data_IF_113571379367
#
_entry.id   IF_113571379367
#
_cell.length_a   1.000
_cell.length_b   1.000
_cell.length_c   1.000
_cell.angle_alpha   90.00
_cell.angle_beta   90.00
_cell.angle_gamma   90.00
#
_symmetry.space_group_name_H-M   'P 1'
#
loop_
_entity.id
_entity.type
_entity.pdbx_description
1 polymer ?
#
# COMPACT_ATOMS: atom_id res chain seq x y z
N UNK A 1 -20.97 18.04 -37.16
CA UNK A 1 -19.63 18.72 -37.84
C UNK A 1 -18.99 18.07 -36.74
N UNK A 2 -18.02 17.68 -36.95
CA UNK A 2 -17.41 16.79 -36.41
C UNK A 2 -16.18 17.20 -35.30
N UNK A 3 -16.23 17.10 -34.25
CA UNK A 3 -15.10 16.86 -33.16
C UNK A 3 -14.45 15.70 -32.56
N UNK A 4 -13.37 14.69 -32.98
CA UNK A 4 -13.08 13.70 -32.20
C UNK A 4 -12.41 14.51 -31.44
N UNK A 5 -12.10 13.39 -29.64
CA UNK A 5 -11.09 12.77 -29.38
C UNK A 5 -10.91 11.47 -29.32
N UNK A 6 -10.27 10.86 -30.66
CA UNK A 6 -9.77 10.08 -31.17
C UNK A 6 -8.07 10.26 -30.78
N UNK A 7 -7.40 9.98 -30.39
CA UNK A 7 -6.11 9.86 -30.18
C UNK A 7 -5.73 9.82 -31.25
N UNK A 8 -4.92 10.75 -32.32
CA UNK A 8 -4.23 10.90 -33.16
C UNK A 8 -2.91 9.86 -33.32
N UNK A 9 -3.59 8.97 -34.10
CA UNK A 9 -2.63 8.53 -34.99
C UNK A 9 -2.94 7.82 -36.23
N UNK A 10 -2.00 7.86 -37.38
CA UNK A 10 -1.96 7.84 -38.54
C UNK A 10 -2.31 6.20 -38.93
N UNK A 11 -3.23 5.60 -39.71
CA UNK A 11 -3.10 4.44 -40.00
C UNK A 11 -1.96 2.87 -39.89
N UNK A 12 -2.05 2.78 -38.73
CA UNK A 12 -1.42 1.78 -37.80
C UNK A 12 -2.61 1.45 -36.52
N UNK A 13 -2.57 -0.15 -36.34
CA UNK A 13 -3.66 -0.67 -35.35
C UNK A 13 -4.46 0.46 -34.40
N UNK A 14 -5.63 0.73 -34.30
CA UNK A 14 -6.21 1.21 -33.08
C UNK A 14 -5.62 0.68 -32.37
N UNK A 15 -4.75 1.20 -31.27
CA UNK A 15 -4.01 0.64 -30.47
C UNK A 15 -4.66 -0.09 -29.57
N UNK A 16 -4.81 -1.02 -29.23
CA UNK A 16 -5.70 -1.58 -27.73
C UNK A 16 -4.91 -0.78 -26.72
N UNK A 17 -6.64 -0.36 -25.79
CA UNK A 17 -6.70 0.33 -24.73
C UNK A 17 -6.51 -0.66 -23.88
N UNK A 18 -5.40 -0.18 -23.21
CA UNK A 18 -4.52 -0.98 -22.31
C UNK A 18 -5.00 -0.39 -20.82
N UNK A 19 -5.32 -1.20 -19.89
CA UNK A 19 -5.87 -0.92 -18.65
C UNK A 19 -5.38 -2.03 -17.82
N UNK A 20 -5.74 -1.71 -16.52
CA UNK A 20 -5.49 -2.22 -15.07
C UNK A 20 -6.68 -2.97 -14.37
N UNK A 21 -6.78 -4.53 -14.23
CA UNK A 21 -7.93 -4.93 -12.74
C UNK A 21 -7.83 -3.68 -12.00
N UNK A 22 -9.10 -3.71 -11.49
CA UNK A 22 -9.51 -2.46 -10.61
C UNK A 22 -9.62 -0.81 -11.17
N UNK A 23 -9.56 -0.76 -12.12
CA UNK A 23 -9.27 0.73 -12.80
C UNK A 23 -10.67 0.88 -13.25
N UNK A 24 -11.56 2.25 -12.95
CA UNK A 24 -12.45 2.61 -13.53
C UNK A 24 -12.79 3.58 -14.70
N UNK A 25 -13.51 3.73 -15.43
CA UNK A 25 -13.24 4.64 -16.72
C UNK A 25 -14.76 4.69 -17.40
N UNK A 26 -15.00 6.17 -17.83
CA UNK A 26 -15.91 6.51 -17.94
C UNK A 26 -15.95 6.66 -20.21
N UNK A 27 -16.92 5.78 -20.76
CA UNK A 27 -17.30 6.26 -22.02
C UNK A 27 -18.29 6.82 -22.06
N UNK A 28 -18.19 8.03 -23.59
CA UNK A 28 -19.41 8.64 -24.03
C UNK A 28 -19.54 9.01 -25.35
N UNK A 29 -20.46 8.60 -26.26
CA UNK A 29 -20.50 9.37 -27.32
C UNK A 29 -21.10 10.07 -27.46
N UNK A 30 -21.85 10.95 -28.46
CA UNK A 30 -22.27 11.89 -28.45
C UNK A 30 -23.78 12.29 -27.59
N UNK A 31 -24.36 13.20 -27.41
CA UNK A 31 -26.01 12.66 -26.83
C UNK A 31 -26.69 13.54 -28.28
N UNK A 32 -27.80 12.83 -29.00
CA UNK A 32 -28.66 13.47 -30.34
C UNK A 32 -29.81 13.14 -29.02
N UNK A 33 -30.53 14.16 -29.20
CA UNK A 33 -32.05 14.31 -28.47
C UNK A 33 -32.84 13.50 -29.20
N UNK A 34 -33.87 12.65 -28.33
CA UNK A 34 -35.03 11.77 -29.06
C UNK A 34 -33.98 9.84 -29.14
N UNK A 35 -32.73 10.37 -28.82
CA UNK A 35 -31.89 9.10 -29.37
C UNK A 35 -32.14 8.28 -28.39
N UNK A 36 -31.79 6.51 -27.81
CA UNK A 36 -31.81 6.20 -27.05
C UNK A 36 -30.38 5.12 -27.41
N UNK A 37 -29.92 5.03 -26.22
CA UNK A 37 -28.39 4.09 -26.02
C UNK A 37 -28.70 3.15 -25.10
N UNK A 38 -28.36 1.91 -25.68
CA UNK A 38 -27.46 0.80 -25.16
C UNK A 38 -26.43 0.26 -24.64
N UNK A 39 -25.68 0.14 -23.85
CA UNK A 39 -24.68 -0.12 -23.82
C UNK A 39 -24.51 -1.45 -23.41
N UNK A 40 -23.53 -2.54 -23.80
CA UNK A 40 -23.05 -3.85 -23.45
C UNK A 40 -21.24 -3.72 -23.62
N UNK A 41 -21.24 -4.67 -22.81
CA UNK A 41 -19.62 -5.33 -22.25
C UNK A 41 -19.46 -6.90 -22.86
N UNK A 42 -18.70 -7.17 -24.05
CA UNK A 42 -18.78 -8.24 -24.30
C UNK A 42 -17.32 -8.97 -23.85
N UNK A 43 -17.03 -10.09 -23.36
CA UNK A 43 -16.35 -10.97 -23.84
C UNK A 43 -15.41 -11.83 -24.36
N UNK A 44 -16.62 -12.10 -25.82
CA UNK A 44 -16.44 -12.17 -27.12
C UNK A 44 -16.80 -11.47 -28.23
N UNK A 45 -16.62 -11.27 -29.22
CA UNK A 45 -17.67 -10.43 -30.19
C UNK A 45 -17.90 -11.62 -31.02
N UNK A 46 -17.12 -13.14 -31.33
CA UNK A 46 -17.70 -14.39 -32.55
C UNK A 46 -17.49 -15.40 -31.75
N UNK A 47 -18.92 -15.87 -31.22
CA UNK A 47 -20.08 -15.14 -30.90
C UNK A 47 -20.26 -14.03 -29.87
N UNK A 48 -20.94 -12.73 -30.17
CA UNK A 48 -21.03 -12.37 -29.04
C UNK A 48 -21.56 -12.99 -27.63
N UNK A 49 -20.96 -12.57 -26.82
CA UNK A 49 -21.24 -13.26 -25.17
C UNK A 49 -20.79 -12.06 -23.95
N UNK A 50 -21.65 -11.64 -23.66
CA UNK A 50 -21.67 -10.40 -22.57
C UNK A 50 -20.86 -11.14 -21.25
N UNK A 51 -20.17 -10.29 -20.90
CA UNK A 51 -18.92 -10.63 -20.04
C UNK A 51 -20.21 -10.29 -18.56
N UNK A 52 -19.52 -11.11 -17.42
CA UNK A 52 -19.53 -11.52 -16.15
C UNK A 52 -19.93 -10.07 -15.82
N UNK A 53 -20.81 -9.77 -14.59
CA UNK A 53 -20.46 -8.20 -13.80
C UNK A 53 -19.84 -8.29 -13.38
N UNK A 54 -19.39 -9.79 -12.14
CA UNK A 54 -18.30 -9.71 -11.74
C UNK A 54 -16.63 -9.51 -12.08
N UNK A 55 -16.28 -9.83 -13.42
CA UNK A 55 -15.31 -9.11 -14.41
C UNK A 55 -14.93 -7.76 -14.47
N UNK A 56 -16.77 -7.32 -15.85
CA UNK A 56 -16.45 -5.96 -16.09
C UNK A 56 -17.98 -5.74 -15.52
N UNK A 57 -18.22 -4.61 -15.11
CA UNK A 57 -19.63 -4.09 -15.33
C UNK A 57 -19.91 -2.34 -15.06
N UNK A 58 -21.27 -2.11 -16.05
CA UNK A 58 -21.17 -0.77 -15.23
C UNK A 58 -21.76 -0.12 -14.03
N UNK A 59 -21.20 0.86 -13.80
CA UNK A 59 -21.58 1.63 -12.80
C UNK A 59 -22.70 2.33 -12.55
N UNK A 60 -22.84 2.58 -13.85
CA UNK A 60 -23.90 4.34 -14.24
C UNK A 60 -25.05 3.39 -15.14
N UNK A 61 -26.16 3.75 -15.09
CA UNK A 61 -27.44 3.34 -16.48
C UNK A 61 -26.66 3.26 -17.42
N UNK A 62 -26.49 2.35 -18.03
CA UNK A 62 -26.15 1.58 -19.40
C UNK A 62 -27.21 2.22 -20.62
N UNK A 63 -28.34 3.16 -20.43
CA UNK A 63 -28.77 3.34 -21.58
C UNK A 63 -28.64 4.80 -21.70
N UNK A 64 -27.53 5.17 -21.03
CA UNK A 64 -27.45 7.10 -21.32
C UNK A 64 -26.29 7.02 -22.26
N UNK A 65 -26.10 8.24 -22.54
CA UNK A 65 -25.13 8.46 -23.75
C UNK A 65 -23.96 8.32 -23.25
N UNK A 66 -23.71 7.92 -21.99
CA UNK A 66 -22.30 8.19 -20.98
C UNK A 66 -22.23 7.36 -19.82
N UNK A 67 -21.08 6.93 -19.65
CA UNK A 67 -21.16 5.27 -18.99
C UNK A 67 -19.93 5.12 -18.12
N UNK A 68 -20.44 4.83 -17.06
CA UNK A 68 -18.80 4.00 -16.64
C UNK A 68 -18.97 3.07 -16.10
N UNK A 69 -17.52 2.29 -15.90
CA UNK A 69 -17.45 0.96 -16.11
C UNK A 69 -16.08 0.69 -15.21
N UNK A 70 -16.65 -0.51 -14.59
CA UNK A 70 -15.77 -0.90 -13.77
C UNK A 70 -15.26 -2.24 -14.34
N UNK A 71 -13.30 -2.15 -14.20
CA UNK A 71 -12.83 -3.57 -14.80
C UNK A 71 -12.47 -4.12 -13.49
N UNK A 72 -12.81 -5.63 -13.08
CA UNK A 72 -12.15 -5.99 -12.03
C UNK A 72 -11.43 -7.58 -12.61
N UNK A 73 -11.47 -8.03 -13.38
CA UNK A 73 -10.82 -9.17 -14.05
C UNK A 73 -10.07 -8.88 -15.58
N UNK A 74 -8.67 -9.21 -15.59
CA UNK A 74 -7.70 -9.71 -16.59
C UNK A 74 -8.41 -10.37 -17.68
N UNK A 75 -8.50 -9.19 -18.68
CA UNK A 75 -9.37 -10.02 -20.17
C UNK A 75 -9.49 -8.95 -21.32
N UNK A 76 -9.49 -9.53 -22.51
CA UNK A 76 -10.07 -8.25 -23.43
C UNK A 76 -11.57 -8.67 -23.24
N UNK A 77 -12.02 -7.14 -23.55
CA UNK A 77 -13.13 -6.81 -23.54
C UNK A 77 -13.04 -5.93 -25.01
N UNK A 78 -14.89 -6.33 -25.03
CA UNK A 78 -15.43 -5.01 -26.02
C UNK A 78 -16.67 -4.32 -25.47
N UNK A 79 -16.49 -2.73 -25.39
CA UNK A 79 -17.56 -2.10 -24.85
C UNK A 79 -18.16 -1.40 -26.37
N UNK A 80 -19.58 -2.09 -26.21
CA UNK A 80 -20.28 -1.33 -27.24
C UNK A 80 -21.58 -0.90 -26.81
N UNK A 81 -21.68 -0.03 -28.12
CA UNK A 81 -23.19 1.11 -27.91
C UNK A 81 -24.04 0.82 -29.04
N UNK A 82 -25.07 0.72 -28.82
CA UNK A 82 -26.38 0.76 -29.93
C UNK A 82 -27.00 2.17 -29.99
N UNK A 83 -27.07 2.93 -30.53
CA UNK A 83 -27.59 4.48 -30.85
C UNK A 83 -28.87 3.94 -31.52
N UNK A 84 -30.04 4.50 -31.30
CA UNK A 84 -31.04 4.73 -31.87
C UNK A 84 -31.98 5.44 -32.02
N UNK A 85 -32.28 6.18 -33.60
CA UNK A 85 -33.29 7.20 -33.17
C UNK A 85 -34.76 7.29 -32.96
N UNK A 86 -36.01 7.86 -33.24
CA UNK A 86 -37.08 7.98 -33.15
C UNK A 86 -37.80 7.04 -34.02
N UNK A 87 -37.17 7.47 -35.41
CA UNK A 87 -37.30 6.18 -36.69
C UNK A 87 -37.15 5.23 -36.49
N UNK A 88 -36.54 4.45 -35.66
CA UNK A 88 -35.77 3.09 -35.63
C UNK A 88 -34.54 2.71 -36.14
N UNK A 89 -33.71 3.62 -36.50
CA UNK A 89 -32.56 3.62 -37.50
C UNK A 89 -31.64 3.38 -36.37
N UNK A 90 -30.57 2.37 -36.32
CA UNK A 90 -29.48 1.61 -35.15
C UNK A 90 -28.34 2.19 -35.79
N UNK A 91 -27.41 2.48 -35.44
CA UNK A 91 -25.80 2.41 -35.44
C UNK A 91 -25.14 1.89 -34.10
N UNK A 92 -24.75 0.84 -34.47
CA UNK A 92 -23.53 0.24 -33.19
C UNK A 92 -22.01 0.72 -33.29
N UNK A 93 -20.93 0.82 -32.12
CA UNK A 93 -19.93 1.24 -32.28
C UNK A 93 -19.41 -0.36 -31.12
N UNK A 94 -18.18 -0.20 -31.49
CA UNK A 94 -17.34 -1.35 -30.25
C UNK A 94 -15.72 -0.65 -30.31
N UNK A 95 -15.52 -0.61 -28.56
CA UNK A 95 -13.70 -0.54 -28.74
C UNK A 95 -13.69 -1.48 -27.90
N UNK A 96 -12.07 -2.15 -27.99
CA UNK A 96 -11.67 -2.89 -27.45
C UNK A 96 -10.87 -2.27 -26.35
N UNK A 97 -11.05 -3.18 -25.39
CA UNK A 97 -10.76 -2.91 -23.82
C UNK A 97 -9.53 -4.05 -23.54
N UNK A 98 -8.18 -4.08 -23.39
CA UNK A 98 -7.63 -4.79 -22.75
C UNK A 98 -6.87 -4.79 -21.47
N UNK A 99 -7.88 -5.72 -20.40
CA UNK A 99 -7.29 -5.52 -19.13
C UNK A 99 -6.29 -6.48 -18.43
N UNK A 100 -5.03 -5.63 -17.96
CA UNK A 100 -3.88 -6.21 -17.51
C UNK A 100 -3.99 -6.84 -15.88
N UNK A 101 -3.64 -7.90 -15.58
CA UNK A 101 -3.45 -8.37 -14.39
C UNK A 101 -2.88 -7.03 -13.32
N UNK A 102 -3.53 -6.73 -11.56
CA UNK A 102 -2.95 -5.73 -11.28
C UNK A 102 -2.11 -6.68 -10.25
N UNK A 103 -0.91 -6.62 -10.30
CA UNK A 103 -0.47 -7.56 -9.56
C UNK A 103 0.75 -6.43 -8.97
N UNK A 104 0.94 -5.13 -8.85
CA UNK A 104 1.25 -3.86 -8.09
C UNK A 104 1.47 -4.00 -7.00
N UNK A 105 2.38 -4.18 -6.18
CA UNK A 105 2.69 -4.38 -4.35
C UNK A 105 3.28 -3.62 -3.72
N UNK A 106 2.52 -3.39 -2.61
CA UNK A 106 3.01 -2.33 -1.70
C UNK A 106 3.54 -3.42 -0.23
N UNK A 107 4.83 -3.51 0.32
CA UNK A 107 5.10 -3.68 1.59
C UNK A 107 5.99 -3.72 2.26
N UNK A 108 6.19 -3.44 3.90
CA UNK A 108 7.29 -3.18 4.53
C UNK A 108 8.78 -3.42 4.18
N UNK A 109 9.92 -2.86 3.96
CA UNK A 109 11.03 -2.86 3.52
C UNK A 109 11.71 -3.98 4.96
N UNK A 110 11.54 -3.75 6.19
CA UNK A 110 11.29 -4.85 7.18
C UNK A 110 10.27 -5.37 7.88
N UNK A 111 10.23 -6.19 7.89
CA UNK A 111 8.79 -6.60 8.97
C UNK A 111 8.67 -6.83 10.44
N UNK A 112 10.27 -6.53 11.03
CA UNK A 112 10.26 -6.52 12.18
C UNK A 112 11.43 -5.22 12.48
N UNK A 113 11.02 -5.00 13.60
CA UNK A 113 12.40 -3.89 14.54
C UNK A 113 12.18 -3.71 15.88
N UNK A 114 12.97 -3.10 16.36
CA UNK A 114 13.27 -2.90 17.26
C UNK A 114 13.80 -1.64 18.03
N UNK A 115 13.33 -1.02 19.58
CA UNK A 115 14.49 -0.05 19.84
C UNK A 115 13.86 0.23 21.25
N UNK A 116 15.04 0.97 21.91
CA UNK A 116 14.69 1.14 23.51
C UNK A 116 13.36 2.36 23.81
N UNK A 117 12.68 2.15 24.62
CA UNK A 117 11.62 3.19 25.12
C UNK A 117 12.75 4.53 25.81
N UNK A 118 11.75 5.52 25.06
CA UNK A 118 12.31 6.88 25.29
C UNK A 118 11.44 7.44 26.41
N UNK A 119 11.81 8.94 26.89
CA UNK A 119 10.40 9.12 27.63
C UNK A 119 9.64 10.36 26.82
N UNK A 120 10.48 10.44 25.71
CA UNK A 120 9.63 11.26 24.19
C UNK A 120 10.37 10.96 22.96
N UNK A 121 9.18 10.83 21.87
CA UNK A 121 9.92 10.36 20.84
C UNK A 121 10.09 9.13 20.32
N UNK A 122 9.08 8.34 20.95
CA UNK A 122 8.97 7.01 20.23
C UNK A 122 8.51 6.55 18.83
N UNK A 123 8.17 7.51 18.37
CA UNK A 123 7.97 7.77 16.95
C UNK A 123 8.82 7.02 16.13
N UNK A 124 8.19 5.99 15.23
CA UNK A 124 9.02 5.67 13.77
C UNK A 124 8.52 5.86 12.41
N UNK A 125 9.63 5.59 11.71
CA UNK A 125 9.58 5.41 10.18
C UNK A 125 9.55 4.01 9.81
N UNK A 126 8.57 3.14 9.15
CA UNK A 126 8.67 2.32 8.68
C UNK A 126 8.93 2.42 6.58
N UNK A 127 10.01 2.20 5.94
CA UNK A 127 10.27 2.74 4.97
C UNK A 127 9.78 0.79 4.21
N UNK A 128 8.98 1.53 3.07
CA UNK A 128 7.75 0.77 2.05
C UNK A 128 9.29 0.10 1.12
N UNK A 129 8.27 -1.15 0.61
CA UNK A 129 8.47 -1.54 -0.92
C UNK A 129 7.48 -1.54 -1.87
N UNK A 130 7.82 -0.82 -2.64
CA UNK A 130 6.61 -0.61 -3.61
C UNK A 130 7.47 -1.24 -5.12
N UNK A 131 6.20 -2.54 -5.58
CA UNK A 131 6.48 -2.76 -7.10
C UNK A 131 5.59 -2.81 -7.78
N UNK A 132 5.76 -2.17 -9.39
CA UNK A 132 4.89 -2.42 -10.19
C UNK A 132 5.05 -3.97 -11.08
N UNK A 133 4.02 -4.34 -11.61
CA UNK A 133 3.59 -5.71 -11.90
C UNK A 133 4.73 -6.78 -12.95
N UNK A 134 5.50 -5.89 -12.61
CA UNK A 134 6.96 -6.34 -13.17
C UNK A 134 8.11 -6.70 -12.45
N UNK A 135 7.75 -6.33 -11.15
CA UNK A 135 8.32 -6.42 -10.19
C UNK A 135 9.89 -5.44 -10.18
N UNK A 136 9.21 -4.68 -10.55
CA UNK A 136 10.26 -3.04 -10.57
C UNK A 136 9.87 -2.07 -9.68
N UNK A 137 10.63 -1.07 -9.13
CA UNK A 137 9.81 -0.37 -8.23
C UNK A 137 8.94 0.91 -9.03
N UNK A 138 7.67 0.83 -8.28
CA UNK A 138 6.54 1.81 -8.76
C UNK A 138 7.20 2.89 -9.09
N UNK A 139 6.47 3.76 -10.30
CA UNK A 139 7.34 4.95 -11.01
C UNK A 139 5.98 6.43 -10.22
N UNK A 140 7.01 7.59 -10.53
CA UNK A 140 6.50 8.63 -10.05
C UNK A 140 5.05 8.74 -10.69
N UNK A 141 4.16 8.20 -11.64
CA UNK A 141 3.36 8.44 -12.36
C UNK A 141 1.96 7.55 -11.93
N UNK A 142 2.70 6.69 -10.41
CA UNK A 142 1.60 6.54 -9.46
C UNK A 142 1.17 7.38 -8.25
N UNK A 143 1.83 7.78 -8.10
CA UNK A 143 2.07 8.70 -6.65
C UNK A 143 0.90 10.02 -6.77
N UNK A 144 0.23 10.31 -5.92
CA UNK A 144 0.57 10.19 -4.74
C UNK A 144 -0.48 8.74 -4.36
N UNK A 145 0.09 8.19 -3.17
CA UNK A 145 -0.50 6.68 -2.59
C UNK A 145 -1.22 7.24 -1.53
N UNK A 146 -2.62 6.92 -1.79
CA UNK A 146 -2.98 6.49 -0.51
C UNK A 146 -3.40 5.13 0.47
N UNK A 147 -2.53 5.43 1.26
CA UNK A 147 -2.14 4.21 2.42
C UNK A 147 -2.85 4.46 3.51
N UNK A 148 -4.35 3.26 3.33
CA UNK A 148 -4.44 2.81 5.35
C UNK A 148 -4.20 1.50 5.70
N UNK A 149 -3.30 1.79 6.64
CA UNK A 149 -3.10 0.50 7.87
C UNK A 149 -3.60 0.96 9.22
N UNK A 150 -3.15 -0.40 9.73
CA UNK A 150 -3.62 0.24 11.23
C UNK A 150 -2.69 0.04 12.15
N UNK A 151 -2.51 0.60 13.65
CA UNK A 151 -1.88 0.35 14.34
C UNK A 151 -2.42 -0.21 15.79
N UNK A 152 -2.23 -1.63 15.98
CA UNK A 152 -1.85 -2.68 17.02
C UNK A 152 -3.79 -2.32 17.07
N UNK A 153 -4.39 -2.78 15.44
CA UNK A 153 -5.60 -2.68 15.04
C UNK A 153 -6.38 -1.81 15.36
N UNK A 154 -6.15 -0.23 15.17
CA UNK A 154 -6.88 0.93 15.10
C UNK A 154 -6.33 1.77 13.75
N UNK A 155 -7.73 1.66 13.27
CA UNK A 155 -7.37 2.16 12.17
C UNK A 155 -6.72 3.87 11.43
N UNK A 156 -5.49 4.20 10.59
CA UNK A 156 -5.05 5.23 10.09
C UNK A 156 -4.82 5.31 8.63
N UNK A 157 -4.62 6.44 8.27
CA UNK A 157 -4.63 7.01 6.77
C UNK A 157 -3.28 7.77 6.81
N UNK A 158 -2.28 7.80 5.28
CA UNK A 158 -1.67 8.74 5.00
C UNK A 158 -1.67 8.49 3.32
N UNK A 159 -0.79 10.24 3.04
CA UNK A 159 -0.70 9.75 1.57
C UNK A 159 0.82 9.70 1.57
N UNK A 160 1.44 8.88 1.13
CA UNK A 160 3.05 8.54 0.27
C UNK A 160 2.59 9.19 -0.97
N UNK A 161 4.38 9.77 -0.60
CA UNK A 161 4.68 10.80 -1.99
C UNK A 161 5.67 9.41 -2.23
N UNK A 162 5.96 10.23 -4.27
CA UNK A 162 7.23 9.47 -4.15
C UNK A 162 8.11 9.35 -4.10
N UNK A 163 9.00 10.74 -3.42
CA UNK A 163 10.43 11.09 -2.86
C UNK A 163 10.40 10.57 -1.16
N UNK A 164 9.19 10.34 -0.65
CA UNK A 164 9.05 9.89 0.88
C UNK A 164 8.26 8.62 0.38
N UNK A 165 8.71 7.53 0.23
CA UNK A 165 8.06 6.33 0.69
C UNK A 165 8.03 5.21 2.34
N UNK A 166 7.70 6.46 3.15
CA UNK A 166 8.04 5.78 4.49
C UNK A 166 6.04 5.96 5.00
N UNK A 167 6.09 5.37 6.23
CA UNK A 167 4.79 5.46 6.62
C UNK A 167 5.43 6.33 8.56
N UNK A 168 4.88 6.84 8.70
CA UNK A 168 5.22 7.78 9.62
C UNK A 168 4.52 7.56 10.84
N UNK A 169 4.89 6.70 12.21
CA UNK A 169 3.87 6.16 13.13
C UNK A 169 4.16 6.85 14.51
N UNK A 170 3.28 7.56 14.90
CA UNK A 170 3.57 8.79 15.92
C UNK A 170 3.66 8.07 16.94
N UNK A 171 3.77 8.76 18.36
CA UNK A 171 3.25 8.31 19.85
C UNK A 171 1.49 9.16 19.93
N UNK A 172 1.08 9.48 18.90
CA UNK A 172 -0.37 9.26 19.00
C UNK A 172 -1.15 8.09 18.64
N UNK A 173 -0.49 7.47 18.32
CA UNK A 173 -1.36 6.22 17.24
C UNK A 173 -1.19 4.84 18.07
N UNK A 174 -0.28 4.72 19.25
CA UNK A 174 0.43 4.12 20.50
C UNK A 174 0.70 4.66 21.26
N UNK A 175 0.58 3.69 22.55
CA UNK A 175 1.03 4.32 23.66
C UNK A 175 2.17 2.97 24.18
N UNK A 176 3.93 3.15 24.19
CA UNK A 176 4.85 3.12 25.10
C UNK A 176 4.83 2.92 26.46
N UNK A 177 5.05 1.77 27.01
CA UNK A 177 5.06 1.18 28.48
C UNK A 177 6.91 1.45 28.88
N UNK A 178 6.70 2.14 29.69
CA UNK A 178 8.28 2.65 29.89
C UNK A 178 8.95 1.23 31.21
N UNK A 179 7.93 0.49 31.98
CA UNK A 179 8.07 -1.28 32.57
C UNK A 179 7.84 -2.08 32.07
N UNK A 180 7.30 -2.42 30.52
CA UNK A 180 7.52 -3.37 29.91
C UNK A 180 7.57 -3.53 28.81
N UNK A 181 7.76 -4.25 28.07
CA UNK A 181 8.22 -4.51 26.64
C UNK A 181 7.21 -4.18 26.04
N UNK A 182 6.96 -3.16 24.76
CA UNK A 182 5.43 -2.42 23.75
C UNK A 182 5.49 -3.48 22.88
N UNK A 183 5.02 -4.10 22.18
CA UNK A 183 4.33 -4.76 21.19
C UNK A 183 3.77 -3.74 20.26
N UNK A 184 3.65 -3.29 18.76
CA UNK A 184 3.75 -2.34 18.15
C UNK A 184 3.11 -2.93 16.41
N UNK A 185 2.08 -3.82 16.31
CA UNK A 185 1.34 -4.44 15.06
C UNK A 185 1.47 -3.12 14.40
N UNK A 186 1.43 -2.99 13.00
CA UNK A 186 1.32 -2.17 11.98
C UNK A 186 0.46 -2.80 10.96
N UNK A 187 -0.19 -2.83 10.32
CA UNK A 187 -0.92 -3.79 8.96
C UNK A 187 -0.80 -2.72 7.97
N UNK A 188 -0.94 -3.04 6.98
CA UNK A 188 -1.73 -2.07 5.90
C UNK A 188 -2.30 -2.91 4.98
N UNK A 189 -3.76 -2.08 5.08
CA UNK A 189 -5.17 -2.85 5.16
C UNK A 189 -5.54 -2.66 3.47
N UNK A 190 -5.24 -0.97 2.97
CA UNK A 190 -5.91 -1.14 1.45
C UNK A 190 -5.01 0.11 1.00
N UNK A 191 -4.68 0.48 -0.56
CA UNK A 191 -3.83 0.99 -1.05
C UNK A 191 -4.23 1.70 -2.01
N UNK A 192 -4.35 2.52 -2.37
CA UNK A 192 -4.94 3.30 -4.15
C UNK A 192 -4.21 4.39 -4.33
N UNK A 193 -4.09 4.24 -6.01
CA UNK A 193 -3.02 5.23 -6.55
C UNK A 193 -3.25 6.45 -6.72
N UNK A 194 -2.87 7.54 -7.56
CA UNK A 194 -3.40 8.55 -8.08
C UNK A 194 -4.82 8.66 -8.88
N UNK A 195 -4.97 7.42 -9.66
CA UNK A 195 -6.29 6.99 -10.39
C UNK A 195 -7.57 5.93 -9.63
N UNK A 196 -6.71 6.54 -8.17
CA UNK A 196 -7.66 5.21 -7.36
C UNK A 196 -7.99 3.55 -8.20
N UNK A 197 -6.78 3.00 -8.47
CA UNK A 197 -6.57 1.91 -8.73
C UNK A 197 -5.80 1.38 -7.63
N UNK A 198 -6.33 -0.14 -7.03
CA UNK A 198 -6.22 -0.63 -5.89
C UNK A 198 -4.70 -0.84 -6.33
N UNK A 199 -3.45 -0.83 -5.32
CA UNK A 199 -2.05 -1.25 -5.26
C UNK A 199 -2.06 -2.40 -4.06
N UNK A 200 -1.74 -3.93 -4.15
CA UNK A 200 -1.86 -4.90 -3.55
C UNK A 200 -1.18 -4.75 -2.08
N UNK A 201 -1.46 -5.04 -0.99
CA UNK A 201 -0.56 -5.43 0.05
C UNK A 201 0.28 -6.79 -0.55
N UNK A 202 2.00 -6.75 -0.53
CA UNK A 202 2.32 -7.78 -0.56
C UNK A 202 2.49 -8.67 0.61
N UNK A 203 3.51 -9.52 0.16
CA UNK A 203 3.93 -10.82 1.30
C UNK A 203 4.54 -10.50 3.01
N UNK A 204 4.68 -8.77 2.69
CA UNK A 204 5.47 -8.18 3.55
C UNK A 204 4.58 -6.92 3.93
N UNK A 205 2.83 -7.36 4.18
CA UNK A 205 2.04 -5.96 4.05
C UNK A 205 1.84 -6.29 6.23
N UNK A 206 2.73 -6.85 6.85
CA UNK A 206 2.57 -6.51 8.60
C UNK A 206 4.16 -6.48 9.06
N UNK A 207 4.11 -5.36 9.70
CA UNK A 207 5.21 -4.77 10.73
C UNK A 207 5.07 -4.88 12.05
N UNK A 208 6.45 -5.90 12.63
CA UNK A 208 5.89 -5.48 14.16
C UNK A 208 7.52 -4.94 14.76
N UNK A 209 6.43 -3.73 15.78
CA UNK A 209 8.33 -3.03 16.49
C UNK A 209 7.99 -3.37 17.76
N UNK A 210 9.46 -3.49 18.51
CA UNK A 210 9.26 -3.71 20.15
C UNK A 210 9.86 -2.45 20.92
N UNK A 211 9.14 -2.32 21.46
CA UNK A 211 10.13 -0.98 22.26
C UNK A 211 10.26 -1.19 23.33
N UNK A 212 11.29 -1.42 23.70
CA UNK A 212 12.22 -2.24 25.23
C UNK A 212 11.66 -1.42 26.30
N UNK A 213 11.20 -2.09 27.41
CA UNK A 213 11.22 -0.90 28.65
C UNK A 213 12.68 -0.68 29.08
N UNK A 214 12.89 0.40 30.05
CA UNK A 214 13.52 0.64 30.30
C UNK A 214 13.66 -0.34 31.62
N UNK A 215 15.47 -0.85 31.71
CA UNK A 215 15.91 -1.76 32.25
C UNK A 215 15.88 -1.48 34.46
N UNK A 216 14.94 -2.29 34.68
CA UNK A 216 15.07 -1.99 36.31
C UNK A 216 16.36 -2.36 37.22
N UNK A 217 17.07 -1.98 37.13
CA UNK A 217 18.47 -2.25 37.68
C UNK A 217 18.10 -2.50 39.80
N UNK A 218 18.05 -3.66 39.93
CA UNK A 218 17.41 -3.31 41.50
C UNK A 218 18.93 -3.75 41.95
N UNK A 219 19.54 -2.97 42.82
CA UNK A 219 20.64 -3.30 43.55
C UNK A 219 19.54 -3.65 44.78
N UNK A 220 19.78 -4.97 44.53
CA UNK A 220 19.30 -5.93 46.00
C UNK A 220 20.24 -5.65 47.16
N UNK A 221 19.72 -5.69 48.60
CA UNK A 221 20.79 -5.64 49.37
C UNK A 221 22.04 -6.54 49.19
N UNK A 222 21.63 -7.62 48.87
CA UNK A 222 22.61 -8.90 49.07
C UNK A 222 23.46 -8.65 47.64
N UNK A 223 23.47 -8.27 46.26
CA UNK A 223 24.25 -7.62 45.75
C UNK A 223 24.87 -6.38 45.75
N UNK A 224 24.83 -5.85 46.88
CA UNK A 224 25.21 -4.28 47.43
C UNK A 224 26.27 -4.61 48.47
N UNK A 225 25.75 -5.71 49.49
CA UNK A 225 26.71 -6.55 50.15
C UNK A 225 28.28 -7.43 49.80
N UNK A 226 27.61 -8.08 48.48
CA UNK A 226 28.26 -8.78 47.39
C UNK A 226 29.32 -7.66 47.07
N UNK A 227 29.07 -6.69 46.74
CA UNK A 227 29.91 -5.31 45.59
C UNK A 227 30.77 -4.90 47.35
N UNK A 228 30.04 -4.51 48.49
CA UNK A 228 31.09 -3.90 49.07
C UNK A 228 31.85 -4.95 50.20
N UNK A 229 31.80 -6.32 50.16
CA UNK A 229 32.67 -7.24 50.35
C UNK A 229 34.19 -7.74 49.67
N UNK A 230 33.64 -7.27 48.12
CA UNK A 230 34.59 -7.38 46.79
C UNK A 230 35.38 -6.56 46.85
N UNK A 231 34.77 -5.49 47.77
CA UNK A 231 35.97 -3.94 47.53
C UNK A 231 36.60 -3.74 49.10
N UNK A 232 36.17 -4.85 49.76
CA UNK A 232 36.95 -4.67 51.41
C UNK A 232 38.29 -5.78 50.84
N UNK A 233 37.88 -6.84 50.14
CA UNK A 233 39.20 -8.09 49.67
C UNK A 233 39.90 -7.39 49.03
N UNK A 234 39.49 -6.15 48.26
CA UNK A 234 40.49 -5.60 47.09
C UNK A 234 41.98 -5.14 47.76
N UNK A 235 40.77 -4.17 48.82
CA UNK A 235 41.42 -3.38 49.71
C UNK A 235 42.12 -4.02 50.54
N UNK A 236 41.92 -4.99 51.36
CA UNK A 236 42.96 -5.80 51.83
C UNK A 236 44.16 -6.50 51.42
N UNK A 237 43.69 -7.11 50.29
CA UNK A 237 45.11 -7.55 49.22
C UNK A 237 46.13 -6.99 48.67
N UNK A 238 45.52 -4.89 48.37
CA UNK A 238 46.24 -4.12 48.21
C UNK A 238 47.60 -4.04 49.25
N UNK A 239 47.06 -4.19 50.23
CA UNK A 239 47.71 -3.75 51.57
C UNK A 239 48.83 -4.34 52.12
N UNK A 240 48.41 -6.04 51.83
CA UNK A 240 49.46 -7.00 52.63
C UNK A 240 50.01 -7.14 51.36
N UNK A 241 50.34 -6.61 49.86
CA UNK A 241 51.54 -6.84 49.29
C UNK A 241 52.69 -6.01 49.32
N UNK A 242 52.30 -4.62 50.17
CA UNK A 242 53.22 -3.63 50.65
C UNK A 242 54.13 -3.89 51.65
N UNK A 243 54.15 -5.17 52.91
CA UNK A 243 55.25 -5.63 53.68
C UNK A 243 55.54 -6.33 53.44
N UNK A 244 57.01 -7.01 52.75
CA UNK A 244 57.75 -7.57 53.33
C UNK A 244 58.72 -7.94 52.27
N UNK A 245 59.74 -6.88 51.93
CA UNK A 245 60.88 -6.96 51.36
C UNK A 245 61.77 -5.79 51.88
N UNK A 246 62.63 -6.44 53.33
CA UNK A 246 63.80 -5.88 53.66
C UNK A 246 64.63 -7.23 53.70
N UNK A 247 65.53 -6.90 52.74
CA UNK A 247 66.81 -8.25 52.73
C UNK A 247 67.64 -7.36 53.98
N UNK A 248 68.23 -8.13 54.27
CA UNK A 248 69.22 -8.03 55.32
C UNK A 248 70.12 -8.68 54.69
N UNK A 249 71.23 -7.67 53.99
CA UNK A 249 72.97 -7.58 54.24
C UNK A 249 73.61 -8.53 53.65
#
# INVERSE_FOLDING_TARGET
>A
MIIFILAAGTLAAQGDHVIYEGTHLNYRVGFNEGNTYAWEILSNVNPPEIANPGDAGFITDPNLSDVAVQWNLAGTYFVTVTETDAGGCSNKKALAVQVQPNNRSIGFGLTASTECFSISGNDFQLALSLLDNNGAPLTAAYFPLAVQFTVNGEPQSQLLRYNDQTLQITETMFTANPQQNTSVEVMITNVTDVKNVPVQPGANGTHLRTIYAIPEIEFTEELRRQYYDKERITAYSSFVSRTHRVEPK
#
